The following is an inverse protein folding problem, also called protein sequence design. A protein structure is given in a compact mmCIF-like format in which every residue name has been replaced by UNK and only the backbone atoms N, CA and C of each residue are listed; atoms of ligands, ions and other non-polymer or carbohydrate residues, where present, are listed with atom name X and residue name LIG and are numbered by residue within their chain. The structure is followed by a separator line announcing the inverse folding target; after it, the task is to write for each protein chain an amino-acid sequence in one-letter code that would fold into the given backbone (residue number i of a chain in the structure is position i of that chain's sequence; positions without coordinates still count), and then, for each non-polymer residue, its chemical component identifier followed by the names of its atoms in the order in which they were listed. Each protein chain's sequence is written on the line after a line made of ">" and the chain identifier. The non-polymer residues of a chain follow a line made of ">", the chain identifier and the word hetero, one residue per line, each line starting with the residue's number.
data_IF_107066898868
#
_entry.id   IF_107066898868
#
_cell.length_a   1.000
_cell.length_b   1.000
_cell.length_c   1.000
_cell.angle_alpha   90.00
_cell.angle_beta   90.00
_cell.angle_gamma   90.00
#
_symmetry.space_group_name_H-M   'P 1'
#
loop_
_entity.id
_entity.type
_entity.pdbx_description
1 polymer ?
#
# COMPACT_ATOMS: atom_id res chain seq x y z
N UNK A 1 17.70 7.34 -2.47
CA UNK A 1 16.72 6.57 -3.33
C UNK A 1 17.13 4.67 -3.34
N UNK A 2 16.65 3.88 -3.07
CA UNK A 2 17.09 2.58 -3.19
C UNK A 2 15.95 1.66 -3.81
N UNK A 3 15.97 0.93 -4.49
CA UNK A 3 15.22 0.15 -5.47
C UNK A 3 14.86 -1.46 -4.94
N UNK A 4 13.51 -1.56 -4.54
CA UNK A 4 13.41 -3.17 -4.20
C UNK A 4 13.54 -3.91 -5.70
N UNK A 5 13.95 -4.71 -5.18
CA UNK A 5 14.25 -5.75 -7.21
C UNK A 5 13.06 -6.53 -7.01
N UNK A 6 12.53 -6.38 -8.17
CA UNK A 6 11.17 -6.85 -8.54
C UNK A 6 10.87 -8.42 -8.32
N UNK A 7 9.81 -8.90 -7.69
CA UNK A 7 10.30 -10.32 -7.81
C UNK A 7 8.25 -10.51 -8.67
N UNK A 8 8.02 -12.08 -9.33
CA UNK A 8 6.60 -12.27 -10.13
C UNK A 8 5.67 -12.14 -8.87
N UNK A 9 6.06 -12.39 -7.80
CA UNK A 9 4.79 -12.30 -6.82
C UNK A 9 4.17 -10.74 -6.60
N UNK A 10 5.23 -9.83 -6.99
CA UNK A 10 4.65 -8.32 -7.12
C UNK A 10 3.89 -7.94 -8.19
N UNK A 11 3.96 -8.71 -8.97
CA UNK A 11 2.97 -8.29 -10.24
C UNK A 11 3.57 -7.18 -11.00
N UNK A 12 2.72 -5.80 -10.88
CA UNK A 12 2.73 -4.79 -11.48
C UNK A 12 3.43 -3.62 -10.79
N UNK A 13 3.78 -4.28 -9.36
CA UNK A 13 3.87 -3.21 -8.67
C UNK A 13 5.40 -3.37 -8.12
N UNK A 14 6.14 -1.71 -8.54
CA UNK A 14 7.39 -1.73 -8.00
C UNK A 14 7.42 -0.47 -6.82
N UNK A 15 8.63 -0.98 -6.08
CA UNK A 15 8.95 -0.04 -4.92
C UNK A 15 10.18 0.11 -4.74
N UNK A 16 10.18 1.99 -4.48
CA UNK A 16 11.58 2.54 -4.38
C UNK A 16 11.54 2.95 -2.93
N UNK A 17 12.50 3.12 -2.09
CA UNK A 17 13.35 3.41 -0.41
C UNK A 17 13.68 4.59 -0.69
N UNK A 18 13.44 5.78 -0.09
CA UNK A 18 13.90 6.87 0.20
C UNK A 18 13.69 7.20 1.68
N UNK A 19 14.53 7.24 2.53
CA UNK A 19 15.32 7.06 3.82
C UNK A 19 14.25 6.14 4.48
N UNK A 20 13.24 7.02 5.24
CA UNK A 20 12.43 6.12 5.88
C UNK A 20 10.85 5.87 5.66
N UNK A 21 10.76 6.14 4.27
CA UNK A 21 9.72 6.09 3.15
C UNK A 21 9.93 5.14 2.36
N UNK A 22 8.72 4.68 2.19
CA UNK A 22 8.92 3.61 0.66
C UNK A 22 7.54 4.06 -0.42
N UNK A 23 7.64 4.47 -1.33
CA UNK A 23 7.13 4.81 -2.50
C UNK A 23 6.38 3.44 -3.29
N UNK A 24 5.44 3.34 -3.35
CA UNK A 24 4.96 1.59 -4.15
C UNK A 24 4.02 2.43 -5.21
N UNK A 25 4.55 2.00 -6.18
CA UNK A 25 3.81 2.36 -7.70
C UNK A 25 3.13 1.28 -8.45
N UNK A 26 2.16 1.24 -8.36
CA UNK A 26 1.50 0.91 -9.73
C UNK A 26 1.39 1.24 -11.14
N UNK A 27 2.27 1.32 -11.85
CA UNK A 27 2.20 1.21 -13.34
C UNK A 27 0.93 1.06 -14.26
N UNK A 28 0.06 1.68 -14.49
CA UNK A 28 -0.60 1.27 -15.63
C UNK A 28 0.20 1.00 -16.87
N UNK A 29 -0.12 0.34 -18.12
CA UNK A 29 0.48 -0.28 -19.17
C UNK A 29 -0.10 1.69 -19.91
N UNK A 30 1.55 1.23 -20.47
CA UNK A 30 1.56 2.81 -20.95
C UNK A 30 0.66 3.31 -22.51
N UNK A 31 -0.09 4.09 -21.79
CA UNK A 31 -1.42 4.84 -22.77
C UNK A 31 -2.80 3.77 -23.08
N UNK A 32 -2.74 3.81 -21.39
CA UNK A 32 -4.48 3.61 -21.25
C UNK A 32 -5.32 4.32 -20.81
N UNK A 33 -5.97 4.90 -21.50
CA UNK A 33 -7.13 5.90 -21.49
C UNK A 33 -7.72 5.73 -19.88
N UNK A 34 -8.24 4.47 -19.69
CA UNK A 34 -8.63 3.65 -18.71
C UNK A 34 -7.97 3.77 -17.14
N UNK A 35 -6.55 4.08 -17.15
CA UNK A 35 -5.56 4.02 -15.87
C UNK A 35 -6.81 4.03 -15.08
N UNK A 36 -7.38 5.53 -14.73
CA UNK A 36 -7.67 5.56 -13.27
C UNK A 36 -8.64 5.06 -13.06
N UNK A 37 -9.31 4.20 -13.57
CA UNK A 37 -10.21 2.67 -13.26
C UNK A 37 -9.47 1.78 -12.15
N UNK A 38 -8.18 2.07 -12.56
CA UNK A 38 -6.91 0.42 -12.23
C UNK A 38 -5.93 1.32 -11.17
N UNK A 39 -5.70 2.67 -10.93
CA UNK A 39 -4.54 3.52 -10.30
C UNK A 39 -5.19 3.19 -9.02
N UNK A 40 -4.32 2.67 -8.14
CA UNK A 40 -4.59 2.99 -6.43
C UNK A 40 -4.91 4.37 -5.88
N UNK A 41 -6.18 4.23 -4.73
CA UNK A 41 -6.48 5.55 -4.20
C UNK A 41 -5.62 6.28 -3.21
N UNK A 42 -5.29 7.57 -3.60
CA UNK A 42 -4.72 8.03 -1.78
C UNK A 42 -5.65 8.88 -1.77
N UNK A 43 -5.91 9.56 -0.20
CA UNK A 43 -6.63 10.31 0.60
C UNK A 43 -5.10 10.70 1.30
N UNK A 44 -4.90 12.09 0.93
CA UNK A 44 -3.00 11.97 1.73
C UNK A 44 -3.86 12.24 3.20
N UNK A 45 -2.64 11.60 3.93
CA UNK A 45 -3.02 11.68 5.41
C UNK A 45 -3.91 10.56 6.12
N UNK A 46 -4.47 9.97 4.90
CA UNK A 46 -6.14 9.77 5.67
C UNK A 46 -6.37 7.93 5.16
N UNK A 47 -5.94 7.43 3.90
CA UNK A 47 -5.76 6.18 3.98
C UNK A 47 -5.31 6.24 2.09
N UNK A 48 -5.32 5.03 1.94
CA UNK A 48 -5.02 4.08 0.56
C UNK A 48 -6.50 3.65 0.22
N UNK A 49 -6.60 3.17 -1.12
CA UNK A 49 -7.33 2.09 -1.97
C UNK A 49 -6.59 1.46 -2.91
N UNK A 50 -6.69 0.35 -3.08
CA UNK A 50 -6.11 -0.92 -3.89
C UNK A 50 -7.22 -1.54 -4.73
N UNK A 51 -6.84 -1.80 -6.38
CA UNK A 51 -7.60 -2.86 -6.73
C UNK A 51 -7.86 -4.40 -6.10
N UNK A 52 -9.05 -4.87 -6.14
CA UNK A 52 -8.49 -6.33 -5.59
C UNK A 52 -7.95 -7.12 -6.03
N UNK A 53 -8.12 -6.86 -7.56
CA UNK A 53 -6.56 -7.84 -8.69
C UNK A 53 -5.54 -7.20 -8.50
N UNK A 54 -5.01 -6.46 -7.51
CA UNK A 54 -3.91 -5.70 -7.41
C UNK A 54 -3.47 -5.88 -5.96
N UNK A 55 -3.97 -6.13 -5.21
CA UNK A 55 -4.16 -6.46 -4.03
C UNK A 55 -3.04 -7.06 -3.30
N UNK A 56 -3.28 -8.65 -4.25
CA UNK A 56 -1.82 -9.91 -4.02
C UNK A 56 -1.07 -9.15 -4.05
N UNK A 57 -0.34 -8.67 -5.09
CA UNK A 57 0.77 -7.96 -5.82
C UNK A 57 1.34 -6.77 -4.66
N UNK A 58 0.79 -5.98 -4.44
CA UNK A 58 0.84 -5.07 -3.27
C UNK A 58 1.00 -5.90 -2.14
N UNK A 59 0.21 -6.35 -1.53
CA UNK A 59 0.95 -7.16 -0.32
C UNK A 59 2.36 -8.23 -0.50
N UNK A 60 2.58 -8.48 -1.61
CA UNK A 60 4.00 -8.78 -1.85
C UNK A 60 4.93 -7.79 -2.12
N UNK A 61 4.68 -6.86 -2.30
CA UNK A 61 5.89 -5.62 -2.37
C UNK A 61 6.03 -5.34 -0.97
N UNK A 62 5.02 -4.98 -0.18
CA UNK A 62 5.60 -4.80 0.77
C UNK A 62 5.88 -5.86 1.55
N UNK A 63 6.06 -7.28 1.59
CA UNK A 63 6.82 -8.11 2.15
C UNK A 63 8.44 -8.12 1.96
N UNK A 64 8.06 -8.37 0.46
CA UNK A 64 9.97 -7.33 0.15
C UNK A 64 10.50 -6.78 0.52
N UNK A 65 9.68 -5.52 0.52
CA UNK A 65 10.08 -4.22 1.09
C UNK A 65 10.36 -4.11 2.75
N UNK A 66 10.09 -5.21 3.47
CA UNK A 66 9.93 -5.00 4.81
C UNK A 66 11.79 -6.43 5.24
N UNK A 67 12.11 -6.86 3.57
CA UNK A 67 13.19 -7.64 3.79
C UNK A 67 14.57 -6.61 4.02
N UNK A 68 14.73 -5.36 3.49
CA UNK A 68 15.12 -4.38 3.63
C UNK A 68 15.85 -4.16 4.70
N UNK A 69 16.75 -3.49 5.14
CA UNK A 69 17.95 -2.95 5.80
C UNK A 69 16.80 -1.53 6.44
N UNK A 70 16.64 -0.80 5.08
CA UNK A 70 16.11 0.24 5.95
C UNK A 70 15.01 0.10 6.73
N UNK A 71 13.77 -0.64 6.29
CA UNK A 71 12.98 -1.57 6.94
C UNK A 71 13.01 -1.71 8.46
N UNK A 72 13.82 -2.04 8.62
CA UNK A 72 14.68 -2.61 10.02
C UNK A 72 14.85 -1.82 10.83
N UNK A 73 16.03 -0.87 10.20
CA UNK A 73 16.61 0.98 11.30
C UNK A 73 14.83 1.74 11.58
N UNK A 74 14.30 1.80 10.25
CA UNK A 74 12.76 2.54 10.61
C UNK A 74 12.29 2.11 11.85
N UNK A 75 12.09 0.28 11.97
CA UNK A 75 11.22 -0.33 12.85
C UNK A 75 12.03 -0.23 14.37
N UNK A 76 13.24 0.14 14.51
CA UNK A 76 13.94 0.26 15.40
C UNK A 76 13.57 1.82 16.09
N UNK A 77 14.17 2.45 15.55
CA UNK A 77 14.01 4.00 15.18
C UNK A 77 12.73 4.19 16.38
N UNK A 78 11.54 3.48 15.62
CA UNK A 78 10.17 3.79 16.63
C UNK A 78 9.80 3.13 17.42
N UNK A 79 10.75 2.40 18.18
CA UNK A 79 10.57 1.25 19.36
C UNK A 79 9.28 1.11 20.38
N UNK A 80 9.03 2.58 20.75
CA UNK A 80 7.52 2.51 21.30
C UNK A 80 6.63 2.79 20.49
N UNK A 81 6.21 3.14 19.64
CA UNK A 81 5.00 2.93 18.71
C UNK A 81 4.45 1.72 18.03
N UNK A 82 5.30 0.47 18.31
CA UNK A 82 5.22 -0.61 17.57
C UNK A 82 3.36 -1.46 17.69
N UNK A 83 3.21 -0.74 18.69
CA UNK A 83 1.69 -1.17 19.43
C UNK A 83 0.53 -0.41 18.25
N UNK A 84 1.02 0.74 17.64
CA UNK A 84 -0.59 1.16 17.22
C UNK A 84 -0.26 1.18 16.15
N UNK A 85 -1.26 0.43 15.61
CA UNK A 85 -1.65 0.29 14.60
C UNK A 85 -2.63 0.76 13.76
N UNK A 86 -1.96 1.82 13.24
CA UNK A 86 -2.82 2.97 12.77
C UNK A 86 -3.86 2.94 11.44
N UNK A 87 -3.77 1.27 10.88
CA UNK A 87 -4.49 1.23 9.89
C UNK A 87 -6.26 -0.01 10.37
N UNK A 88 -7.06 1.03 10.02
CA UNK A 88 -8.13 0.21 10.03
C UNK A 88 -8.49 -1.35 9.02
N UNK A 89 -9.26 -2.27 9.85
CA UNK A 89 -9.68 -2.90 8.99
C UNK A 89 -10.01 -2.66 7.17
N UNK A 90 -9.60 -3.66 6.14
CA UNK A 90 -10.41 -3.24 5.60
C UNK A 90 -11.34 -3.13 4.91
N UNK A 91 -12.17 -2.40 3.70
CA UNK A 91 -13.53 -2.03 3.67
C UNK A 91 -13.35 -2.32 2.26
N UNK A 92 -14.20 -3.02 1.43
CA UNK A 92 -14.49 -3.46 0.13
C UNK A 92 -15.64 -2.45 -0.19
N UNK A 93 -15.49 -1.81 -1.11
CA UNK A 93 -15.94 -1.19 -1.52
C UNK A 93 -16.67 -2.12 -3.09
N UNK A 94 -17.87 -3.14 -3.26
CA UNK A 94 -18.63 -3.74 -4.49
C UNK A 94 -18.71 -3.51 -5.72
N UNK A 95 -18.99 -2.03 -5.69
CA UNK A 95 -19.23 -1.47 -7.20
C UNK A 95 -18.35 -0.68 -7.56
N UNK A 96 -17.11 -0.20 -7.19
CA UNK A 96 -15.88 0.20 -7.88
C UNK A 96 -14.45 -0.87 -8.00
N UNK A 97 -14.96 -1.92 -7.05
CA UNK A 97 -13.72 -2.93 -7.31
C UNK A 97 -12.58 -2.78 -6.20
N UNK A 98 -12.56 -2.03 -5.71
CA UNK A 98 -11.46 -1.67 -4.68
C UNK A 98 -11.86 -2.48 -3.23
N UNK A 99 -10.64 -2.42 -2.68
CA UNK A 99 -10.27 -2.77 -1.13
C UNK A 99 -9.88 -1.16 -0.37
N UNK A 100 -10.01 -0.69 0.28
CA UNK A 100 -9.74 0.55 1.27
C UNK A 100 -9.06 0.59 2.84
N UNK A 101 -8.10 1.46 2.81
CA UNK A 101 -7.54 1.18 4.39
C UNK A 101 -7.24 2.49 4.74
N UNK A 102 -8.05 3.15 5.79
CA UNK A 102 -7.86 3.99 6.60
C UNK A 102 -6.65 4.34 7.16
N UNK A 103 -5.66 4.84 7.08
CA UNK A 103 -4.50 5.09 7.93
C UNK A 103 -3.57 5.65 7.45
N UNK A 104 -2.45 6.07 7.90
CA UNK A 104 -1.44 7.33 7.35
C UNK A 104 -0.62 7.11 6.11
N UNK A 105 -1.20 7.64 5.01
CA UNK A 105 -0.45 6.97 3.73
C UNK A 105 -0.44 8.48 2.89
N UNK A 106 0.96 9.08 2.40
CA UNK A 106 1.17 10.40 2.29
C UNK A 106 1.03 10.98 3.18
N UNK A 107 1.42 12.86 2.62
CA UNK A 107 1.28 14.00 3.19
C UNK A 107 0.12 14.22 3.96
N UNK A 108 -0.31 14.51 5.31
CA UNK A 108 -1.67 15.15 5.18
C UNK A 108 -1.75 16.85 4.35
N UNK A 109 -2.65 16.49 3.79
CA UNK A 109 -3.54 17.76 2.71
C UNK A 109 -4.92 18.10 2.71
N UNK A 110 -5.12 19.27 2.67
CA UNK A 110 -6.59 19.71 2.54
C UNK A 110 -7.62 19.21 1.23
N UNK A 111 -6.24 18.35 0.10
CA UNK A 111 -7.46 17.47 -0.39
C UNK A 111 -8.53 16.36 0.06
N UNK A 112 -9.57 16.55 -0.56
CA UNK A 112 -10.66 15.59 0.29
C UNK A 112 -11.07 14.38 -0.61
N UNK A 113 -11.10 13.34 0.02
CA UNK A 113 -11.53 11.52 -0.91
C UNK A 113 -10.07 11.13 -1.34
N UNK A 114 -10.67 9.74 -1.89
CA UNK A 114 -10.19 9.31 -2.82
C UNK A 114 -9.69 9.79 -3.90
N UNK A 115 -8.60 9.76 -4.37
CA UNK A 115 -8.09 9.86 -6.06
C UNK A 115 -7.52 9.15 -6.64
N UNK A 116 -7.30 8.64 -7.96
CA UNK A 116 -6.18 7.96 -8.64
C UNK A 116 -4.73 8.35 -8.11
N UNK A 117 -3.54 7.88 -7.63
CA UNK A 117 -2.67 8.03 -7.77
C UNK A 117 -1.28 7.47 -8.61
N UNK A 118 -0.62 7.59 -9.08
CA UNK A 118 0.43 6.67 -9.20
C UNK A 118 1.42 5.80 -8.54
N UNK A 119 1.60 6.95 -7.51
CA UNK A 119 2.55 6.49 -6.08
C UNK A 119 2.01 6.54 -4.78
N UNK A 120 1.57 5.89 -4.16
CA UNK A 120 1.24 5.44 -2.83
C UNK A 120 2.65 5.52 -1.36
N UNK A 121 3.17 6.63 -1.19
CA UNK A 121 4.24 7.08 -0.48
C UNK A 121 3.33 6.40 1.07
N UNK A 122 4.33 5.57 1.68
CA UNK A 122 4.21 5.33 2.76
C UNK A 122 5.17 5.08 3.61
N UNK A 123 5.38 5.39 5.29
CA UNK A 123 6.34 5.49 5.88
C UNK A 123 6.81 3.78 6.59
N UNK A 124 8.00 3.81 6.61
CA UNK A 124 8.21 2.46 6.59
C UNK A 124 8.00 1.51 8.13
N UNK A 125 7.89 2.59 9.05
CA UNK A 125 7.47 2.33 10.31
C UNK A 125 5.82 1.47 10.53
N UNK A 126 5.11 2.13 9.41
CA UNK A 126 3.51 1.84 9.40
C UNK A 126 3.06 0.86 8.43
N UNK A 127 4.41 -0.18 7.99
CA UNK A 127 3.93 -0.86 6.51
C UNK A 127 3.97 -2.80 7.10
N UNK A 128 3.85 -2.52 8.62
CA UNK A 128 3.75 -4.10 9.39
C UNK A 128 2.35 -4.09 9.27
N UNK A 129 1.96 -3.17 9.57
CA UNK A 129 0.25 -2.60 10.46
C UNK A 129 -0.33 -2.91 8.99
N UNK A 130 -0.10 -2.40 7.88
CA UNK A 130 -0.47 -2.27 6.56
C UNK A 130 -0.94 -3.65 5.91
N UNK A 131 0.16 -4.16 6.36
CA UNK A 131 0.48 -5.47 6.36
C UNK A 131 -0.57 -6.79 6.62
N UNK A 132 -0.80 -6.38 7.98
CA UNK A 132 -1.69 -7.33 8.70
C UNK A 132 -2.95 -7.16 7.79
N UNK A 133 -3.59 -5.68 7.47
CA UNK A 133 -4.97 -5.69 7.22
C UNK A 133 -5.32 -6.58 6.13
N UNK A 134 -3.85 -6.25 5.25
CA UNK A 134 -3.91 -7.15 3.79
C UNK A 134 -4.12 -8.42 3.88
N UNK A 135 -3.12 -8.90 4.59
CA UNK A 135 -3.34 -10.55 4.89
C UNK A 135 -4.16 -11.11 5.58
N UNK A 136 -5.06 -10.42 6.53
CA UNK A 136 -6.54 -10.66 6.59
C UNK A 136 -7.34 -10.50 5.72
N UNK A 137 -7.29 -9.61 4.63
CA UNK A 137 -8.29 -9.41 3.82
C UNK A 137 -8.19 -10.70 2.74
N UNK A 138 -7.04 -10.94 2.22
CA UNK A 138 -6.62 -11.47 1.13
C UNK A 138 -7.28 -13.45 1.60
N UNK A 139 -6.93 -13.31 3.21
CA UNK A 139 -7.53 -14.65 3.62
C UNK A 139 -9.31 -14.93 3.59
N UNK A 140 -9.65 -13.75 4.30
CA UNK A 140 -11.66 -13.51 4.30
C UNK A 140 -11.96 -13.55 2.34
N UNK A 141 -11.15 -12.99 1.84
CA UNK A 141 -11.85 -13.00 -0.28
C UNK A 141 -11.30 -14.39 -0.56
N UNK A 142 -10.63 -15.31 -0.03
CA UNK A 142 -10.20 -17.20 -0.32
C UNK A 142 -11.52 -17.93 -0.15
N UNK A 143 -11.83 -17.31 0.71
CA UNK A 143 -13.28 -18.31 1.26
C UNK A 143 -14.57 -17.79 0.41
N UNK A 144 -15.46 -18.53 -0.33
CA UNK A 144 -16.22 -18.26 -1.20
C UNK A 144 -17.31 -18.49 -0.09
N UNK A 145 -18.35 -17.40 0.26
CA UNK A 145 -19.60 -17.61 0.07
C UNK A 145 -20.56 -18.54 -0.10
#
# INVERSE_FOLDING_TARGET
>A
MYEIPPTAAMQRWSVSVDGSRAIFACAPWLEDPTADRVLPRLWPGRGLGVSDTDAAGFAAAIAETMKAPNYWIASHAAARAWQDQPWSPARRDHDDGFVYFAGPCGEPSVAVGYRPAYDLPLALRDLRGLRIRLAAYLRGARVPS
#
